data_IF_842379003770
#
_entry.id   IF_842379003770
#
_cell.length_a   1.000
_cell.length_b   1.000
_cell.length_c   1.000
_cell.angle_alpha   90.00
_cell.angle_beta   90.00
_cell.angle_gamma   90.00
#
_symmetry.space_group_name_H-M   'P 1'
#
loop_
_entity.id
_entity.type
_entity.pdbx_description
1 polymer ?
#
# COMPACT_ATOMS: atom_id res chain seq x y z
N UNK A 1 -32.25 28.70 -9.26
CA UNK A 1 -30.93 28.00 -8.78
C UNK A 1 -30.28 27.31 -9.56
N UNK A 2 -28.58 27.43 -10.20
CA UNK A 2 -28.16 26.48 -10.92
C UNK A 2 -26.76 25.70 -10.30
N UNK A 3 -27.18 23.95 -10.66
CA UNK A 3 -26.02 23.14 -9.86
C UNK A 3 -25.22 23.57 -11.09
N UNK A 4 -23.94 23.67 -10.48
CA UNK A 4 -22.47 24.02 -11.15
C UNK A 4 -21.69 22.60 -11.37
N UNK A 5 -21.61 21.79 -10.77
CA UNK A 5 -21.15 20.78 -10.38
C UNK A 5 -21.90 19.53 -9.46
N UNK A 6 -21.36 18.17 -9.83
CA UNK A 6 -22.22 17.12 -9.37
C UNK A 6 -20.54 16.12 -9.09
N UNK A 7 -20.09 15.78 -7.87
CA UNK A 7 -19.20 14.95 -7.55
C UNK A 7 -19.65 13.30 -7.04
N UNK A 8 -18.93 12.35 -7.49
CA UNK A 8 -19.26 11.29 -6.90
C UNK A 8 -17.96 10.46 -6.66
N UNK A 9 -17.66 9.47 -5.52
CA UNK A 9 -16.73 8.70 -5.16
C UNK A 9 -17.25 7.34 -5.18
N UNK A 10 -16.91 6.82 -6.48
CA UNK A 10 -17.09 5.12 -6.73
C UNK A 10 -16.24 4.44 -4.70
N UNK A 11 -16.88 3.51 -4.74
CA UNK A 11 -16.06 2.48 -3.90
C UNK A 11 -15.82 0.97 -4.64
N UNK A 12 -14.74 0.28 -4.63
CA UNK A 12 -14.76 -0.64 -5.36
C UNK A 12 -14.58 -2.09 -4.61
N UNK A 13 -15.02 -2.98 -4.50
CA UNK A 13 -14.70 -4.52 -3.67
C UNK A 13 -15.46 -5.56 -4.23
N UNK A 14 -14.39 -6.78 -4.67
CA UNK A 14 -14.76 -7.76 -4.89
C UNK A 14 -14.55 -9.00 -4.54
N UNK A 15 -14.20 -9.24 -2.91
CA UNK A 15 -14.10 -10.49 -1.90
C UNK A 15 -14.56 -9.99 -0.70
N UNK A 16 -15.91 -10.44 -0.33
CA UNK A 16 -16.43 -10.29 0.72
C UNK A 16 -15.31 -10.81 2.10
N UNK A 17 -15.69 -10.41 3.46
CA UNK A 17 -14.47 -10.51 4.57
C UNK A 17 -14.52 -12.10 4.87
N UNK A 18 -15.65 -13.02 4.06
CA UNK A 18 -15.22 -14.66 4.37
C UNK A 18 -14.51 -14.98 3.17
N UNK A 19 -13.88 -14.22 2.50
CA UNK A 19 -13.37 -14.41 0.48
C UNK A 19 -13.67 -14.87 -0.12
N UNK A 20 -15.55 -14.68 -0.08
CA UNK A 20 -16.36 -15.07 -1.30
C UNK A 20 -16.44 -14.17 -2.03
N UNK A 21 -16.44 -14.57 -3.35
CA UNK A 21 -16.67 -13.28 -4.74
C UNK A 21 -17.96 -12.73 -4.41
N UNK A 22 -18.35 -11.27 -4.17
CA UNK A 22 -19.41 -10.49 -4.60
C UNK A 22 -19.67 -10.81 -5.94
N UNK A 23 -19.04 -10.69 -7.02
CA UNK A 23 -19.53 -10.34 -8.64
C UNK A 23 -18.14 -11.36 -9.08
N UNK A 24 -18.64 -11.39 -10.70
CA UNK A 24 -17.60 -11.94 -11.41
C UNK A 24 -16.12 -11.50 -11.01
N UNK A 25 -14.94 -11.67 -10.95
CA UNK A 25 -13.70 -11.50 -11.14
C UNK A 25 -13.44 -10.46 -12.40
N UNK A 26 -12.41 -9.64 -11.77
CA UNK A 26 -11.74 -9.23 -13.19
C UNK A 26 -11.10 -9.45 -13.76
N UNK A 27 -10.89 -9.79 -14.91
CA UNK A 27 -10.06 -10.37 -16.30
C UNK A 27 -8.43 -10.69 -15.69
N UNK A 28 -8.11 -9.13 -15.29
CA UNK A 28 -7.19 -9.18 -14.06
C UNK A 28 -6.60 -10.11 -13.55
N UNK A 29 -7.76 -10.54 -12.46
CA UNK A 29 -7.49 -11.42 -11.49
C UNK A 29 -8.15 -12.69 -11.73
N UNK A 30 -8.45 -13.23 -13.09
CA UNK A 30 -9.10 -14.79 -13.44
C UNK A 30 -8.12 -15.75 -13.82
N UNK A 31 -6.85 -15.47 -13.37
CA UNK A 31 -6.03 -16.44 -13.28
C UNK A 31 -5.58 -17.04 -11.94
N UNK A 32 -5.64 -18.09 -11.60
CA UNK A 32 -5.77 -18.73 -10.18
C UNK A 32 -3.94 -18.63 -10.19
N UNK A 33 -3.24 -18.55 -10.69
CA UNK A 33 -1.87 -18.75 -10.60
C UNK A 33 -0.81 -17.52 -9.85
N UNK A 34 -1.83 -16.45 -10.77
CA UNK A 34 -1.61 -15.15 -10.14
C UNK A 34 -1.69 -15.01 -8.80
N UNK A 35 -3.22 -15.25 -8.42
CA UNK A 35 -3.61 -14.69 -7.31
C UNK A 35 -2.77 -15.44 -6.11
N UNK A 36 -2.59 -16.71 -6.20
CA UNK A 36 -1.53 -17.58 -5.71
C UNK A 36 0.09 -16.96 -5.51
N UNK A 37 0.17 -16.50 -6.52
CA UNK A 37 2.08 -15.73 -6.69
C UNK A 37 1.73 -14.28 -5.78
N UNK A 38 0.61 -13.93 -5.65
CA UNK A 38 0.41 -12.71 -4.92
C UNK A 38 -0.01 -12.96 -3.68
N UNK A 39 -0.46 -14.19 -3.16
CA UNK A 39 -0.89 -14.60 -2.16
C UNK A 39 0.08 -14.34 -1.26
N UNK A 40 1.63 -15.46 -1.93
CA UNK A 40 2.48 -16.01 -1.12
C UNK A 40 3.61 -14.77 -1.15
N UNK A 41 3.68 -13.38 -1.75
CA UNK A 41 4.30 -12.43 -1.55
C UNK A 41 3.55 -11.59 -0.85
N UNK A 42 2.08 -11.69 -0.18
CA UNK A 42 1.55 -10.98 1.01
C UNK A 42 2.16 -11.84 2.41
N UNK A 43 1.87 -12.90 2.13
CA UNK A 43 2.65 -14.36 3.50
C UNK A 43 3.94 -13.84 3.70
N UNK A 44 5.17 -14.30 2.94
CA UNK A 44 6.40 -13.68 2.62
C UNK A 44 6.52 -11.93 3.49
N UNK A 45 5.68 -11.10 2.81
CA UNK A 45 5.66 -9.96 3.70
C UNK A 45 5.15 -9.79 5.39
N UNK A 46 4.49 -10.61 5.18
CA UNK A 46 3.95 -10.48 6.74
C UNK A 46 5.43 -11.30 7.93
N UNK A 47 5.73 -12.46 7.31
CA UNK A 47 6.99 -13.37 7.53
C UNK A 47 8.12 -12.30 8.04
N UNK A 48 8.36 -11.58 6.86
CA UNK A 48 9.61 -10.26 6.91
C UNK A 48 9.23 -9.77 8.14
N UNK A 49 8.11 -8.89 8.11
CA UNK A 49 7.40 -8.31 9.22
C UNK A 49 7.65 -8.54 10.55
N UNK A 50 7.32 -9.50 11.10
CA UNK A 50 7.42 -10.36 11.72
C UNK A 50 8.83 -10.31 12.51
N UNK A 51 9.54 -10.68 11.69
CA UNK A 51 10.77 -10.92 12.01
C UNK A 51 11.45 -9.71 12.03
N UNK A 52 11.64 -9.11 11.55
CA UNK A 52 11.61 -7.04 11.61
C UNK A 52 11.57 -6.80 13.57
N UNK A 53 10.15 -6.99 13.65
CA UNK A 53 9.68 -7.10 15.03
C UNK A 53 10.21 -7.52 16.25
N UNK A 54 10.92 -8.96 16.18
CA UNK A 54 11.43 -9.54 16.76
C UNK A 54 13.22 -9.48 17.16
N UNK A 55 13.24 -9.20 15.22
CA UNK A 55 14.95 -8.09 15.96
C UNK A 55 14.89 -6.75 16.70
N UNK A 56 13.83 -6.09 16.30
CA UNK A 56 14.19 -4.66 16.54
C UNK A 56 13.63 -5.25 18.75
N UNK A 57 12.87 -5.95 19.66
CA UNK A 57 12.95 -6.15 20.80
C UNK A 57 13.93 -6.52 20.94
N UNK A 58 15.14 -7.10 20.39
CA UNK A 58 15.82 -7.86 20.70
C UNK A 58 17.37 -6.70 20.95
N UNK A 59 17.05 -5.48 20.23
CA UNK A 59 17.91 -4.65 20.03
C UNK A 59 19.04 -4.64 18.92
N UNK A 60 18.27 -5.29 17.85
CA UNK A 60 19.43 -5.79 16.91
C UNK A 60 18.61 -4.21 15.69
N UNK A 61 18.20 -4.20 15.44
CA UNK A 61 17.24 -3.34 14.94
C UNK A 61 16.66 -1.53 15.61
N UNK A 62 16.73 -0.51 15.05
CA UNK A 62 15.84 0.59 15.61
C UNK A 62 14.91 0.57 15.81
N UNK A 63 14.01 1.32 16.04
CA UNK A 63 12.50 2.00 15.70
C UNK A 63 11.90 0.84 14.59
N UNK A 64 11.04 0.56 14.98
CA UNK A 64 10.25 -0.38 13.48
C UNK A 64 9.01 0.19 13.22
N UNK A 65 8.34 -0.04 12.30
CA UNK A 65 6.77 0.56 11.88
C UNK A 65 6.31 -0.49 10.69
N UNK A 66 5.69 -1.40 11.84
CA UNK A 66 5.10 -2.68 11.04
C UNK A 66 3.64 -2.88 10.50
N UNK A 67 4.08 -3.33 9.02
CA UNK A 67 3.59 -3.17 7.75
C UNK A 67 1.66 -4.33 8.14
N UNK A 68 1.75 -4.66 9.26
CA UNK A 68 0.64 -5.43 9.57
C UNK A 68 -0.46 -5.17 8.67
N UNK A 69 -1.93 -6.14 8.09
CA UNK A 69 -2.79 -5.61 7.98
C UNK A 69 -3.04 -4.75 6.88
N UNK A 70 -1.98 -4.53 6.19
CA UNK A 70 -1.90 -3.49 4.85
C UNK A 70 -1.40 -4.49 3.41
N UNK A 71 -0.65 -5.56 4.00
CA UNK A 71 -0.54 -6.92 2.66
C UNK A 71 -1.04 -6.87 1.50
N UNK A 72 -2.06 -6.25 1.55
CA UNK A 72 -2.95 -6.53 -0.01
C UNK A 72 -2.95 -5.05 -0.78
N UNK A 73 -3.00 -4.14 -0.04
CA UNK A 73 -2.45 -2.84 -0.65
C UNK A 73 -1.36 -2.67 -1.19
N UNK A 74 -0.12 -2.87 -0.57
CA UNK A 74 1.21 -3.28 -0.53
C UNK A 74 1.43 -3.60 -2.13
N UNK A 75 0.95 -5.01 -1.88
CA UNK A 75 1.31 -6.03 -2.76
C UNK A 75 0.23 -5.99 -3.97
N UNK A 76 -1.42 -5.07 -4.28
CA UNK A 76 -2.17 -4.95 -5.12
C UNK A 76 -1.53 -3.75 -5.99
N UNK A 77 -0.97 -2.64 -5.07
CA UNK A 77 -0.52 -2.14 -5.80
C UNK A 77 0.90 -2.17 -6.80
N UNK A 78 1.88 -2.61 -5.65
CA UNK A 78 2.67 -2.94 -6.50
C UNK A 78 3.03 -3.81 -7.88
N UNK A 79 1.90 -4.67 -7.73
CA UNK A 79 1.71 -5.76 -9.38
C UNK A 79 1.18 -5.16 -10.27
N UNK A 80 0.72 -3.95 -10.31
CA UNK A 80 0.28 -3.59 -11.01
C UNK A 80 1.04 -2.93 -11.98
N UNK A 81 2.08 -2.58 -11.20
CA UNK A 81 3.39 -1.39 -11.47
C UNK A 81 4.07 -2.66 -12.68
N UNK A 82 5.31 -1.49 -13.81
CA UNK A 82 5.85 -1.98 -14.98
C UNK A 82 7.53 -1.68 -14.04
N UNK A 83 8.43 -2.41 -14.61
CA UNK A 83 9.39 -2.80 -14.01
C UNK A 83 10.11 -1.02 -14.01
N UNK A 84 9.88 -0.48 -14.71
CA UNK A 84 10.15 0.92 -15.40
C UNK A 84 9.60 1.79 -15.04
N UNK A 85 8.19 1.96 -13.65
CA UNK A 85 7.91 2.50 -13.38
C UNK A 85 8.17 3.04 -12.20
N UNK A 86 8.03 4.03 -11.24
CA UNK A 86 8.60 5.13 -10.07
C UNK A 86 8.17 4.59 -8.48
N UNK A 87 8.20 3.95 -7.54
CA UNK A 87 7.42 3.94 -6.49
C UNK A 87 8.20 4.89 -5.58
N UNK A 88 7.59 5.40 -4.78
CA UNK A 88 7.70 6.48 -3.67
C UNK A 88 6.89 6.06 -2.43
N UNK A 89 7.83 5.67 -1.73
CA UNK A 89 7.07 5.11 -0.30
C UNK A 89 7.04 6.47 1.08
N UNK A 90 6.61 5.74 2.20
CA UNK A 90 6.61 6.18 3.62
C UNK A 90 7.45 5.15 4.41
N UNK A 91 7.98 5.08 5.40
CA UNK A 91 8.40 4.06 6.30
C UNK A 91 7.49 2.37 6.71
N UNK A 92 6.73 2.80 6.15
CA UNK A 92 5.80 1.34 6.06
C UNK A 92 5.31 0.50 5.17
N UNK A 93 5.54 0.84 4.14
CA UNK A 93 5.48 0.11 2.56
C UNK A 93 6.80 -1.05 2.29
N UNK A 94 7.06 -1.47 3.73
CA UNK A 94 7.89 -2.46 3.61
C UNK A 94 7.97 -4.02 2.75
N UNK A 95 6.00 -3.90 2.50
CA UNK A 95 6.25 -5.31 1.62
C UNK A 95 6.18 -4.76 -0.05
N UNK A 96 5.83 -3.47 -0.11
CA UNK A 96 5.92 -2.95 -1.51
C UNK A 96 7.36 -3.30 -2.11
N UNK A 97 7.83 -2.58 -0.84
CA UNK A 97 9.85 -2.75 -1.21
C UNK A 97 9.91 -3.93 -1.60
N UNK A 98 9.63 -5.12 -0.64
CA UNK A 98 10.12 -6.11 -1.27
C UNK A 98 9.47 -6.93 -2.64
N UNK A 99 8.24 -6.59 -2.78
CA UNK A 99 7.74 -6.70 -4.31
C UNK A 99 8.35 -5.65 -5.28
N UNK A 100 9.02 -4.90 -4.81
CA UNK A 100 9.49 -4.15 -6.37
C UNK A 100 10.87 -4.55 -6.58
N UNK A 101 11.17 -5.82 -5.57
CA UNK A 101 12.89 -5.88 -5.77
C UNK A 101 13.86 -5.91 -4.81
N UNK A 102 13.53 -4.74 -3.57
CA UNK A 102 14.41 -4.45 -3.13
C UNK A 102 14.77 -5.78 -1.80
N UNK A 103 15.83 -5.97 -1.69
CA UNK A 103 16.14 -7.12 -1.01
C UNK A 103 15.80 -6.92 0.58
N UNK A 104 15.99 -7.60 1.52
CA UNK A 104 15.91 -7.94 2.98
C UNK A 104 16.76 -7.98 3.67
N UNK A 105 18.06 -8.02 3.17
CA UNK A 105 19.26 -7.34 3.27
C UNK A 105 19.33 -5.88 3.24
N UNK A 106 18.86 -4.75 2.56
CA UNK A 106 18.89 -3.33 2.29
C UNK A 106 17.52 -3.13 3.17
N UNK A 107 16.46 -3.53 3.13
CA UNK A 107 15.92 -3.15 4.64
C UNK A 107 15.90 -3.51 6.06
N UNK A 108 17.10 -4.62 6.09
CA UNK A 108 17.73 -4.55 7.18
C UNK A 108 18.78 -3.43 7.82
N UNK A 109 19.66 -2.94 6.63
CA UNK A 109 20.45 -2.32 6.99
C UNK A 109 19.78 -0.68 7.09
N UNK A 110 18.74 -0.72 6.53
CA UNK A 110 18.06 0.55 6.37
C UNK A 110 17.31 0.76 7.95
N UNK A 111 17.07 -0.43 8.55
CA UNK A 111 16.13 -0.52 9.88
C UNK A 111 17.05 -0.63 10.75
N UNK A 112 18.27 -1.09 10.65
CA UNK A 112 19.66 -0.62 11.58
C UNK A 112 20.01 0.23 11.58
N UNK A 113 19.80 1.24 10.86
CA UNK A 113 20.71 2.68 10.95
C UNK A 113 21.67 2.89 10.10
N UNK A 114 21.71 2.09 8.43
CA UNK A 114 22.84 1.67 7.66
C UNK A 114 22.11 2.37 6.56
N UNK A 115 22.67 3.81 5.79
CA UNK A 115 22.55 4.11 4.58
C UNK A 115 22.68 3.26 3.59
N UNK A 116 23.25 2.68 3.65
CA UNK A 116 23.68 1.68 2.15
C UNK A 116 22.46 1.14 1.97
N UNK A 117 21.50 0.87 3.05
CA UNK A 117 19.93 0.23 2.87
C UNK A 117 19.11 1.23 2.06
N UNK A 118 19.23 2.21 1.69
CA UNK A 118 18.46 3.27 0.77
C UNK A 118 19.26 3.19 -0.71
N UNK A 119 20.14 2.61 -1.03
CA UNK A 119 21.15 2.75 -2.63
C UNK A 119 20.55 1.36 -2.96
N UNK A 120 19.63 1.37 -3.31
CA UNK A 120 18.74 -0.30 -3.65
C UNK A 120 19.54 -0.72 -4.90
N UNK A 121 20.04 -2.45 -4.78
CA UNK A 121 20.59 -2.85 -6.02
C UNK A 121 19.42 -3.06 -7.06
N UNK A 122 18.50 -3.63 -6.77
CA UNK A 122 16.97 -3.80 -7.83
C UNK A 122 16.55 -2.93 -8.35
N UNK A 123 15.25 -1.92 -7.72
CA UNK A 123 14.68 -0.97 -8.09
C UNK A 123 15.49 0.42 -8.44
N UNK A 124 16.34 0.13 -9.06
CA UNK A 124 17.59 1.59 -8.65
C UNK A 124 15.89 3.00 -9.39
N UNK A 125 15.62 3.01 -9.68
CA UNK A 125 14.44 4.57 -9.73
C UNK A 125 13.29 4.48 -8.93
N UNK A 126 13.13 3.38 -7.78
CA UNK A 126 12.30 3.89 -6.45
C UNK A 126 12.92 4.61 -5.75
N UNK A 127 12.57 5.84 -5.45
CA UNK A 127 12.88 6.93 -3.86
C UNK A 127 13.14 5.73 -2.62
N UNK A 128 14.03 6.03 -2.12
CA UNK A 128 14.21 5.96 -0.72
C UNK A 128 13.16 6.11 0.31
N UNK A 129 12.99 5.42 1.23
CA UNK A 129 12.07 5.64 2.58
C UNK A 129 11.70 7.30 2.77
N UNK A 130 11.16 7.88 2.50
CA UNK A 130 10.88 9.25 3.33
C UNK A 130 10.02 9.14 4.75
N UNK A 131 10.76 10.05 5.76
CA UNK A 131 10.11 9.52 7.11
C UNK A 131 8.76 11.24 7.08
N UNK A 132 9.26 12.12 6.25
CA UNK A 132 8.77 13.20 6.89
C UNK A 132 7.35 13.18 6.38
N UNK A 133 6.73 13.14 6.67
CA UNK A 133 5.19 12.40 6.28
C UNK A 133 4.55 13.67 5.34
N UNK A 134 4.60 13.02 3.99
CA UNK A 134 3.90 13.59 2.75
C UNK A 134 4.73 14.88 1.88
N UNK A 135 6.01 14.68 2.41
CA UNK A 135 7.58 15.75 1.60
C UNK A 135 7.46 14.99 -0.02
N UNK A 136 7.08 13.42 0.23
CA UNK A 136 7.90 12.70 -1.06
C UNK A 136 6.47 12.91 -2.27
N UNK A 137 5.46 13.04 -1.61
CA UNK A 137 4.10 13.74 -2.45
C UNK A 137 4.68 14.75 -3.82
N UNK A 138 5.34 15.89 -3.34
CA UNK A 138 6.29 16.85 -4.07
C UNK A 138 6.75 16.26 -5.00
N UNK A 139 7.77 15.41 -4.77
CA UNK A 139 9.20 14.39 -5.43
C UNK A 139 8.70 13.77 -5.98
N UNK A 140 7.55 12.92 -6.19
CA UNK A 140 6.64 12.32 -6.99
C UNK A 140 6.10 13.04 -8.42
N UNK A 141 5.77 14.66 -7.40
CA UNK A 141 5.23 15.45 -9.12
C UNK A 141 6.22 15.70 -9.54
N UNK A 142 7.36 15.56 -9.27
CA UNK A 142 8.94 16.24 -10.04
C UNK A 142 9.21 15.13 -10.50
N UNK A 143 9.29 14.40 -10.05
CA UNK A 143 9.34 13.30 -11.03
C UNK A 143 8.82 12.72 -11.87
N UNK A 144 7.29 12.48 -12.04
CA UNK A 144 6.24 12.70 -12.71
C UNK A 144 6.02 13.72 -13.96
N UNK A 145 6.55 15.25 -13.40
CA UNK A 145 6.80 16.12 -14.08
C UNK A 145 7.85 15.66 -15.30
N UNK A 146 9.28 15.18 -14.75
CA UNK A 146 10.49 15.04 -15.74
C UNK A 146 9.91 13.73 -16.29
N UNK A 147 9.33 12.81 -16.19
CA UNK A 147 8.60 11.82 -17.19
C UNK A 147 7.95 12.68 -18.17
N UNK A 148 7.14 12.96 -17.87
CA UNK A 148 6.10 14.10 -19.32
C UNK A 148 7.30 14.85 -19.95
N UNK A 149 8.04 15.92 -19.51
CA UNK A 149 8.71 16.29 -20.66
C UNK A 149 9.57 15.42 -21.21
N UNK A 150 10.20 14.43 -20.79
CA UNK A 150 11.28 13.46 -21.44
C UNK A 150 9.89 12.19 -22.66
N UNK A 151 8.77 12.23 -22.41
CA UNK A 151 8.06 11.79 -23.15
C UNK A 151 7.88 10.08 -22.65
N UNK A 152 8.24 9.82 -21.60
CA UNK A 152 8.51 8.21 -21.15
C UNK A 152 7.13 7.82 -20.71
N UNK A 153 6.50 6.60 -21.17
CA UNK A 153 5.65 5.75 -20.78
C UNK A 153 5.86 5.35 -19.54
N UNK A 154 6.01 6.09 -18.14
CA UNK A 154 6.43 5.75 -17.30
C UNK A 154 5.55 6.22 -16.06
N UNK A 155 4.88 5.91 -15.14
CA UNK A 155 4.06 6.14 -13.68
C UNK A 155 5.10 6.40 -12.89
N UNK A 156 4.90 7.66 -12.19
CA UNK A 156 4.95 7.45 -10.37
C UNK A 156 4.04 7.07 -9.49
N UNK A 157 3.90 6.55 -8.71
CA UNK A 157 3.28 5.72 -8.02
C UNK A 157 3.53 5.97 -6.13
N UNK A 158 2.79 7.31 -5.78
CA UNK A 158 3.30 7.65 -4.61
C UNK A 158 2.29 7.19 -3.48
N UNK A 159 2.70 6.44 -2.41
CA UNK A 159 2.26 5.49 -0.78
C UNK A 159 2.10 6.76 -0.07
N UNK A 160 1.13 6.54 0.82
CA UNK A 160 0.87 7.54 1.78
C UNK A 160 -0.07 6.98 2.88
N UNK A 161 0.11 7.30 4.04
CA UNK A 161 -0.84 7.04 5.05
C UNK A 161 -2.28 8.25 4.89
N UNK A 162 -3.12 7.84 6.14
CA UNK A 162 -4.37 8.86 5.93
C UNK A 162 -3.53 9.91 6.94
N UNK A 163 -2.69 10.22 7.82
CA UNK A 163 -1.91 10.88 8.57
C UNK A 163 -1.89 12.18 7.44
N UNK A 164 -1.36 11.74 6.46
CA UNK A 164 -0.24 12.72 5.23
C UNK A 164 -1.50 13.48 4.76
N UNK A 165 -2.59 12.99 4.48
CA UNK A 165 -3.75 13.74 3.88
C UNK A 165 -4.32 14.85 4.18
N UNK A 166 -3.54 15.15 5.96
CA UNK A 166 -3.78 16.70 6.34
C UNK A 166 -2.51 17.72 6.34
N UNK A 167 -1.90 17.68 5.28
CA UNK A 167 -0.42 17.98 5.17
C UNK A 167 -1.21 18.79 3.93
N UNK A 168 -0.12 20.24 3.96
CA UNK A 168 -0.27 21.29 3.09
C UNK A 168 0.64 20.73 1.51
N UNK A 169 1.62 20.12 1.69
CA UNK A 169 2.69 19.26 0.82
C UNK A 169 1.42 18.31 -0.23
N UNK A 170 0.33 17.54 0.90
CA UNK A 170 -0.28 16.56 -0.05
C UNK A 170 -1.28 17.22 -0.75
N UNK A 171 -1.70 18.66 -0.71
CA UNK A 171 -2.58 19.45 -1.54
C UNK A 171 -2.09 20.10 -2.74
N UNK A 172 -0.61 20.34 -2.60
CA UNK A 172 0.18 21.44 -3.21
C UNK A 172 0.63 20.37 -4.28
N UNK A 173 1.28 18.96 -3.73
CA UNK A 173 1.50 17.66 -4.88
C UNK A 173 -0.24 17.30 -5.71
N UNK A 174 -1.17 17.31 -5.45
CA UNK A 174 -2.04 16.87 -5.89
C UNK A 174 -2.61 18.12 -7.00
N UNK A 175 -2.72 18.91 -6.24
CA UNK A 175 -3.30 20.55 -7.30
C UNK A 175 -2.12 20.49 -8.75
N UNK A 176 -1.31 20.65 -8.31
CA UNK A 176 0.22 20.41 -9.14
C UNK A 176 0.26 19.32 -10.18
N UNK A 177 -0.34 17.94 -9.77
CA UNK A 177 -0.38 16.97 -10.72
C UNK A 177 -1.56 17.01 -11.81
N UNK A 178 -2.57 17.47 -11.37
CA UNK A 178 -3.91 17.75 -11.71
C UNK A 178 -3.76 19.06 -12.96
N UNK A 179 -3.52 20.12 -12.61
CA UNK A 179 -2.80 21.30 -13.35
C UNK A 179 -1.92 21.36 -14.76
N UNK A 180 -1.18 20.10 -14.25
CA UNK A 180 -0.07 19.97 -15.71
C UNK A 180 -0.82 18.17 -15.44
N UNK A 181 -1.37 17.41 -15.43
CA UNK A 181 -2.06 16.41 -16.28
C UNK A 181 -1.11 15.35 -16.35
N UNK A 182 -0.08 15.09 -14.69
CA UNK A 182 0.92 14.52 -14.68
C UNK A 182 0.51 12.55 -14.88
N UNK A 183 1.44 11.96 -14.96
CA UNK A 183 1.40 10.45 -15.04
C UNK A 183 1.97 10.00 -13.94
N UNK A 184 1.12 10.13 -12.64
CA UNK A 184 0.94 10.00 -11.41
C UNK A 184 -0.36 9.08 -10.47
N UNK A 185 -0.05 8.43 -9.74
CA UNK A 185 -1.13 7.61 -8.98
C UNK A 185 -0.66 8.03 -7.40
N UNK A 186 -1.53 8.64 -6.80
CA UNK A 186 -1.34 8.83 -5.61
C UNK A 186 -2.35 7.71 -4.32
N UNK A 187 -1.76 6.84 -3.68
CA UNK A 187 -2.44 5.45 -3.21
C UNK A 187 -2.44 5.87 -1.63
N UNK A 188 -3.31 6.34 -0.70
CA UNK A 188 -3.72 6.82 0.67
C UNK A 188 -4.20 5.53 1.22
N UNK A 189 -2.94 4.80 2.16
CA UNK A 189 -3.82 3.92 2.69
C UNK A 189 -4.33 4.42 4.50
N UNK A 190 -5.26 4.51 4.20
CA UNK A 190 -6.04 4.73 5.45
C UNK A 190 -6.44 3.31 6.02
N UNK A 191 -5.36 3.71 7.03
CA UNK A 191 -5.60 2.59 8.03
C UNK A 191 -6.19 3.12 9.49
N UNK A 192 -7.35 4.29 9.22
CA UNK A 192 -8.06 4.54 9.94
C UNK A 192 -7.25 5.58 11.61
N UNK A 193 -6.03 5.54 11.45
CA UNK A 193 -4.98 5.82 12.60
C UNK A 193 -3.80 6.24 12.17
N UNK A 194 -3.79 8.30 11.99
CA UNK A 194 -2.24 9.02 11.98
C UNK A 194 -1.75 9.32 13.64
N UNK A 195 -1.03 8.18 13.73
CA UNK A 195 -0.57 7.62 15.39
C UNK A 195 -1.45 7.39 16.22
N UNK A 196 -1.70 9.03 16.88
CA UNK A 196 -2.89 8.20 18.25
C UNK A 196 -4.12 9.03 17.61
N UNK A 197 -3.89 9.40 16.34
CA UNK A 197 -5.37 10.49 16.02
C UNK A 197 -6.43 9.75 15.47
N UNK A 198 -7.35 9.72 15.55
CA UNK A 198 -8.54 8.63 14.79
C UNK A 198 -8.80 9.31 13.48
N UNK A 199 -8.73 8.40 12.55
CA UNK A 199 -9.24 9.07 11.07
C UNK A 199 -10.45 10.59 11.28
N UNK A 200 -11.56 9.62 12.25
CA UNK A 200 -12.60 10.84 12.09
C UNK A 200 -12.37 12.12 12.86
N UNK A 201 -11.42 12.39 13.87
CA UNK A 201 -10.38 14.27 14.20
C UNK A 201 -9.64 14.37 13.12
N UNK A 202 -9.70 13.83 12.04
CA UNK A 202 -8.25 14.04 11.60
C UNK A 202 -8.70 14.87 10.23
N UNK A 203 -10.22 14.26 9.47
CA UNK A 203 -10.09 14.93 8.45
C UNK A 203 -12.12 14.85 8.51
N UNK A 204 -12.93 15.87 8.39
CA UNK A 204 -14.17 16.20 8.03
C UNK A 204 -14.90 15.33 6.81
N UNK A 205 -14.29 15.27 6.01
CA UNK A 205 -14.27 14.60 4.52
C UNK A 205 -15.12 13.17 5.11
N UNK A 206 -16.09 12.78 4.00
CA UNK A 206 -16.80 11.34 4.37
C UNK A 206 -15.57 9.95 3.68
N UNK A 207 -14.88 10.39 2.51
CA UNK A 207 -13.92 9.49 2.03
C UNK A 207 -12.58 10.67 2.37
N UNK A 208 -11.24 9.72 2.16
CA UNK A 208 -10.61 10.62 1.73
C UNK A 208 -10.23 10.84 0.61
N UNK A 209 -11.40 10.23 -0.73
CA UNK A 209 -10.87 10.41 -2.33
C UNK A 209 -11.62 11.70 -2.67
N UNK A 210 -12.28 12.01 -1.86
CA UNK A 210 -13.02 12.97 -1.93
C UNK A 210 -11.99 14.54 -1.94
N UNK A 211 -10.61 13.98 -1.18
CA UNK A 211 -9.42 15.33 -1.69
C UNK A 211 -9.42 15.54 -3.22
N UNK A 212 -9.50 14.18 -3.98
CA UNK A 212 -9.21 14.97 -5.23
C UNK A 212 -10.09 15.60 -6.21
N UNK A 213 -11.30 15.68 -5.77
CA UNK A 213 -12.19 16.67 -6.31
C UNK A 213 -11.79 18.19 -6.23
N UNK A 214 -11.36 18.40 -5.41
CA UNK A 214 -10.82 19.30 -4.97
C UNK A 214 -9.26 19.79 -5.82
N UNK A 215 -8.46 19.10 -6.50
CA UNK A 215 -7.71 19.04 -7.19
C UNK A 215 -7.63 18.53 -8.71
N UNK A 216 -9.03 18.79 -9.02
CA UNK A 216 -9.57 18.42 -10.45
C UNK A 216 -9.27 16.89 -10.80
N UNK A 217 -9.02 15.74 -9.99
CA UNK A 217 -8.07 15.01 -10.47
C UNK A 217 -9.36 13.62 -10.40
N UNK A 218 -8.93 12.50 -10.58
CA UNK A 218 -10.04 11.13 -10.24
C UNK A 218 -9.40 10.44 -8.88
N UNK A 219 -10.97 10.54 -8.47
CA UNK A 219 -10.86 9.65 -6.99
C UNK A 219 -11.51 8.48 -7.07
N UNK A 220 -10.84 7.59 -6.58
CA UNK A 220 -11.94 6.22 -5.96
C UNK A 220 -11.44 5.47 -4.42
N UNK A 221 -12.36 4.52 -3.77
CA UNK A 221 -11.92 4.04 -3.11
C UNK A 221 -12.58 3.09 -2.88
N UNK A 222 -11.14 1.90 -2.24
CA UNK A 222 -11.60 0.95 -2.55
C UNK A 222 -11.13 0.17 -1.36
N UNK A 223 -11.57 -1.50 -0.72
CA UNK A 223 -11.49 -2.22 0.98
C UNK A 223 -9.77 -2.65 0.40
N UNK A 224 -9.18 -2.13 0.95
CA UNK A 224 -8.24 -2.34 1.36
C UNK A 224 -7.34 -3.68 1.79
N UNK A 225 -8.25 -4.57 2.41
CA UNK A 225 -8.46 -5.99 2.24
C UNK A 225 -8.58 -6.73 1.45
N UNK A 226 -8.71 -6.65 0.40
CA UNK A 226 -9.03 -7.40 -1.02
C UNK A 226 -7.91 -6.47 -1.99
N UNK A 227 -7.29 -7.74 -2.13
CA UNK A 227 -6.44 -7.55 -3.23
C UNK A 227 -6.22 -7.53 -4.16
N UNK A 228 -7.86 -8.52 -4.90
CA UNK A 228 -8.18 -7.94 -6.14
C UNK A 228 -8.80 -6.92 -6.63
N UNK A 229 -9.83 -6.21 -5.48
CA UNK A 229 -10.54 -4.63 -5.66
C UNK A 229 -8.53 -3.61 -6.21
N UNK A 230 -7.83 -3.66 -4.67
CA UNK A 230 -6.53 -2.80 -4.89
C UNK A 230 -6.40 -3.38 -6.45
N UNK A 231 -5.87 -4.05 -6.41
CA UNK A 231 -4.89 -4.61 -7.69
C UNK A 231 -6.06 -3.76 -9.02
N UNK A 232 -6.91 -4.07 -8.91
CA UNK A 232 -7.74 -3.79 -9.83
C UNK A 232 -8.02 -1.97 -10.48
N UNK A 233 -7.98 -1.47 -9.12
CA UNK A 233 -8.05 -0.09 -9.17
C UNK A 233 -6.77 0.76 -9.20
N UNK A 234 -5.62 0.00 -8.77
CA UNK A 234 -4.13 0.34 -9.14
C UNK A 234 -3.99 0.36 -10.81
N UNK A 235 -4.52 -0.72 -11.82
CA UNK A 235 -4.50 -1.14 -13.13
C UNK A 235 -5.01 0.28 -13.52
N UNK A 236 -6.36 0.33 -13.57
CA UNK A 236 -7.09 1.18 -14.32
C UNK A 236 -5.98 2.73 -13.52
N UNK A 237 -6.36 3.07 -12.55
CA UNK A 237 -5.22 4.16 -12.57
C UNK A 237 -4.02 4.48 -13.29
N UNK A 238 -3.14 3.44 -13.00
CA UNK A 238 -1.82 3.75 -13.72
C UNK A 238 -2.46 3.35 -15.05
N UNK A 239 -2.44 2.91 -15.41
CA UNK A 239 -2.78 2.89 -17.08
C UNK A 239 -3.58 3.97 -17.31
N UNK A 240 -4.57 4.54 -16.92
CA UNK A 240 -4.90 5.63 -17.07
C UNK A 240 -4.29 6.67 -17.03
N UNK A 241 -3.09 6.79 -16.41
CA UNK A 241 -1.69 7.83 -15.86
C UNK A 241 -1.45 7.67 -17.56
N UNK A 242 -0.58 6.43 -17.46
CA UNK A 242 -0.08 5.90 -18.70
C UNK A 242 -0.10 6.97 -20.02
N UNK A 243 -1.28 6.67 -20.19
CA UNK A 243 -1.82 6.79 -21.56
C UNK A 243 -2.22 8.57 -21.25
N UNK A 244 -2.08 9.51 -21.02
CA UNK A 244 -2.38 10.59 -20.52
C UNK A 244 -3.53 11.14 -19.82
N UNK A 245 -4.36 10.22 -19.56
CA UNK A 245 -5.30 10.39 -18.99
C UNK A 245 -5.58 11.15 -17.38
N UNK A 246 -4.52 11.56 -16.75
CA UNK A 246 -4.13 12.51 -15.66
C UNK A 246 -4.09 11.21 -14.73
N UNK A 247 -3.61 12.08 -13.14
CA UNK A 247 -3.34 11.47 -12.30
C UNK A 247 -4.86 11.05 -11.38
N UNK A 248 -4.53 9.76 -10.54
CA UNK A 248 -5.83 9.58 -9.55
C UNK A 248 -5.65 9.16 -8.41
N UNK A 249 -6.34 9.74 -7.13
CA UNK A 249 -5.88 9.22 -5.58
C UNK A 249 -6.56 8.30 -5.50
N UNK A 250 -6.19 7.20 -5.00
CA UNK A 250 -6.43 6.37 -4.52
C UNK A 250 -6.93 5.92 -3.15
N UNK A 251 -8.08 5.85 -2.76
CA UNK A 251 -8.04 5.66 -1.23
C UNK A 251 -8.43 4.26 -0.96
N UNK A 252 -7.50 3.24 -0.39
CA UNK A 252 -7.26 2.04 0.05
C UNK A 252 -7.74 1.94 1.73
N UNK A 253 -8.94 1.88 2.31
CA UNK A 253 -9.38 1.39 3.54
C UNK A 253 -8.73 -0.10 4.02
N UNK A 254 -8.00 0.42 4.81
CA UNK A 254 -7.78 -1.18 6.08
C UNK A 254 -7.79 -0.44 7.34
N UNK A 255 -7.34 -1.15 8.07
CA UNK A 255 -7.20 -1.21 10.01
C UNK A 255 -4.98 -1.39 9.92
N UNK A 256 -4.95 -0.38 10.83
CA UNK A 256 -3.77 -0.88 11.63
C UNK A 256 -3.53 -1.83 12.84
N UNK A 257 -3.28 -2.88 12.58
CA UNK A 257 -3.13 -4.23 13.44
C UNK A 257 -2.54 -4.03 14.56
N UNK A 258 -0.98 -3.32 14.43
CA UNK A 258 0.13 -3.49 15.16
C UNK A 258 -0.06 -1.87 15.50
N UNK A 259 0.83 -1.57 16.38
CA UNK A 259 1.09 -0.17 17.51
C UNK A 259 1.45 0.63 16.03
N UNK A 260 1.68 2.20 16.52
CA UNK A 260 2.33 2.73 14.99
C UNK A 260 3.99 2.58 14.84
N UNK A 261 4.76 2.40 16.17
CA UNK A 261 5.81 1.82 15.65
C UNK A 261 6.35 0.81 17.28
N UNK A 262 7.18 -0.01 17.12
CA UNK A 262 7.47 -0.47 18.58
C UNK A 262 7.96 0.35 19.88
N UNK A 263 7.90 1.35 19.31
CA UNK A 263 7.78 2.68 20.39
C UNK A 263 6.99 2.94 20.92
N UNK A 264 5.67 2.64 20.25
CA UNK A 264 4.30 2.89 20.82
C UNK A 264 3.59 2.44 21.75
N UNK A 265 2.69 2.70 22.33
CA UNK A 265 1.43 1.74 23.16
C UNK A 265 0.20 1.84 22.36
N UNK A 266 -0.33 1.60 21.90
CA UNK A 266 -1.66 1.84 20.87
C UNK A 266 -3.01 1.95 22.00
N UNK A 267 -2.48 0.79 23.53
CA UNK A 267 -3.70 0.72 24.21
C UNK A 267 -4.21 1.71 24.97
N UNK A 268 -2.83 2.99 24.37
CA UNK A 268 -3.56 4.26 25.71
C UNK A 268 -4.88 5.20 24.87
N UNK A 269 -4.77 4.53 23.42
CA UNK A 269 -5.96 5.63 22.84
C UNK A 269 -6.43 4.89 22.25
N UNK A 270 -6.87 3.69 22.08
CA UNK A 270 -7.24 2.71 20.95
C UNK A 270 -8.13 1.32 22.26
N UNK A 271 -9.54 1.21 21.48
CA UNK A 271 -10.10 0.15 22.45
C UNK A 271 -9.42 -0.78 21.88
N UNK A 272 -9.76 -1.62 23.00
CA UNK A 272 -9.58 -3.45 23.30
C UNK A 272 -9.86 -4.08 22.07
N UNK A 273 -11.30 -3.80 21.82
CA UNK A 273 -12.00 -4.56 20.91
C UNK A 273 -12.03 -4.24 19.21
N UNK A 274 -11.06 -2.91 18.96
CA UNK A 274 -11.31 -2.19 17.61
C UNK A 274 -10.00 -3.68 16.78
N UNK A 275 -8.80 -3.59 17.14
CA UNK A 275 -7.90 -4.76 16.58
C UNK A 275 -8.60 -6.74 16.78
N UNK A 276 -8.92 -7.00 17.44
CA UNK A 276 -9.83 -8.50 17.41
C UNK A 276 -10.46 -8.24 16.47
N UNK A 277 -11.26 -7.23 16.17
CA UNK A 277 -12.34 -7.39 15.29
C UNK A 277 -12.22 -6.50 13.20
N UNK A 278 -10.98 -6.26 13.29
CA UNK A 278 -10.10 -5.79 12.61
C UNK A 278 -9.48 -6.94 12.17
N UNK A 279 -8.76 -7.91 13.19
CA UNK A 279 -8.06 -9.42 12.29
C UNK A 279 -9.68 -10.30 11.82
N UNK A 280 -10.41 -9.94 11.86
CA UNK A 280 -11.91 -10.71 11.32
C UNK A 280 -11.75 -10.79 9.63
N UNK A 281 -11.28 -9.72 9.18
CA UNK A 281 -11.28 -8.95 7.71
C UNK A 281 -9.62 -8.52 7.71
N UNK A 282 -8.92 -9.10 7.78
CA UNK A 282 -7.37 -9.13 7.70
C UNK A 282 -7.21 -10.11 5.98
N UNK A 283 -6.61 -9.04 5.23
CA UNK A 283 -6.53 -9.47 4.10
C UNK A 283 -6.03 -10.89 3.57
N UNK A 284 -4.88 -11.28 4.34
CA UNK A 284 -3.97 -13.02 3.84
C UNK A 284 -5.26 -13.98 4.15
N UNK A 285 -6.20 -14.10 5.09
CA UNK A 285 -7.28 -15.21 5.65
C UNK A 285 -8.18 -15.11 4.69
N UNK A 286 -8.78 -13.37 4.18
CA UNK A 286 -9.52 -13.39 3.12
C UNK A 286 -9.29 -14.00 1.87
N UNK A 287 -7.99 -13.93 1.26
CA UNK A 287 -7.28 -14.04 0.02
C UNK A 287 -7.23 -15.90 0.37
N UNK A 288 -6.34 -16.44 0.97
CA UNK A 288 -6.60 -17.44 1.33
C UNK A 288 -7.59 -18.34 0.76
N UNK A 289 -9.09 -17.88 1.77
CA UNK A 289 -9.98 -18.23 1.81
C UNK A 289 -10.84 -18.32 0.33
N UNK A 290 -10.71 -17.36 -0.19
CA UNK A 290 -10.95 -17.70 -1.46
C UNK A 290 -10.06 -18.63 -2.63
N UNK A 291 -8.78 -18.95 -2.80
CA UNK A 291 -8.20 -19.52 -2.65
C UNK A 291 -8.44 -21.40 -2.59
N UNK A 292 -8.56 -21.17 -0.99
CA UNK A 292 -9.10 -22.77 -0.66
C UNK A 292 -10.54 -23.03 -1.24
N UNK A 293 -11.09 -21.92 -1.52
CA UNK A 293 -13.04 -22.40 -2.26
C UNK A 293 -13.38 -22.54 -3.83
N UNK A 294 -12.05 -22.16 -4.17
CA UNK A 294 -11.86 -22.40 -5.65
C UNK A 294 -10.93 -23.47 -6.19
N UNK A 295 -10.46 -24.09 -4.77
CA UNK A 295 -9.57 -25.26 -4.96
C UNK A 295 -8.21 -25.24 -5.29
N UNK A 296 -7.69 -24.16 -5.62
CA UNK A 296 -6.40 -23.97 -6.23
C UNK A 296 -5.39 -24.19 -4.95
N UNK A 297 -5.39 -24.08 -3.58
CA UNK A 297 -4.97 -23.81 -2.45
C UNK A 297 -5.62 -24.91 -1.23
N UNK A 298 -4.71 -25.38 -0.56
CA UNK A 298 -4.86 -26.55 0.44
C UNK A 298 -3.70 -25.98 2.13
N UNK A 299 -4.39 -26.78 2.99
CA UNK A 299 -3.33 -26.95 3.69
C UNK A 299 -1.52 -27.19 4.24
N UNK A 300 -1.61 -27.85 3.40
CA UNK A 300 -0.79 -28.75 3.23
C UNK A 300 0.11 -27.73 2.51
N UNK A 301 -0.35 -26.79 1.64
CA UNK A 301 0.70 -25.69 0.56
C UNK A 301 0.76 -24.44 1.49
N UNK A 302 -0.20 -24.55 2.37
CA UNK A 302 0.13 -23.26 3.58
C UNK A 302 1.32 -23.32 4.43
N UNK A 303 1.22 -24.58 5.68
CA UNK A 303 2.45 -25.17 5.85
C UNK A 303 3.49 -25.11 5.35
N UNK A 304 4.03 -25.89 4.02
CA UNK A 304 4.85 -25.71 3.10
C UNK A 304 5.60 -24.11 2.82
N UNK A 305 4.48 -23.64 2.56
CA UNK A 305 5.07 -21.80 2.12
C UNK A 305 5.84 -21.21 2.99
N UNK A 306 4.85 -21.48 4.56
CA UNK A 306 5.17 -20.68 5.90
C UNK A 306 6.50 -21.12 6.10
N UNK A 307 6.71 -22.51 5.88
CA UNK A 307 8.26 -23.21 6.77
C UNK A 307 8.87 -22.70 5.71
N UNK A 308 8.90 -22.43 4.51
CA UNK A 308 9.99 -21.98 2.87
C UNK A 308 10.35 -20.43 3.58
N UNK A 309 9.46 -19.63 3.71
CA UNK A 309 9.92 -18.05 4.35
C UNK A 309 10.03 -18.08 5.52
N UNK A 310 9.73 -18.80 6.68
CA UNK A 310 10.99 -18.63 7.74
C UNK A 310 12.24 -19.13 7.41
N UNK A 311 12.65 -20.05 6.73
CA UNK A 311 13.94 -20.33 6.57
C UNK A 311 14.40 -19.29 5.93
N UNK A 312 14.17 -18.72 4.71
CA UNK A 312 14.81 -17.61 3.78
C UNK A 312 14.78 -16.66 4.55
N UNK A 313 13.61 -15.99 5.56
CA UNK A 313 13.84 -14.93 6.62
C UNK A 313 14.73 -15.27 7.33
N UNK A 314 15.06 -16.69 7.48
CA UNK A 314 16.51 -16.73 9.27
C UNK A 314 17.41 -16.50 8.16
N UNK A 315 17.46 -16.97 7.14
CA UNK A 315 18.84 -17.05 6.02
C UNK A 315 19.25 -15.39 6.06
N UNK A 316 18.00 -15.19 5.89
CA UNK A 316 18.63 -12.81 4.82
C UNK A 316 18.95 -12.77 6.70
N UNK A 317 18.89 -13.05 7.89
CA UNK A 317 18.88 -12.17 9.23
C UNK A 317 20.33 -12.80 9.80
N UNK A 318 21.02 -13.50 8.70
CA UNK A 318 22.70 -14.35 9.76
C UNK A 318 22.96 -13.67 8.87
#
# INVERSE_FOLDING_TARGET
MAIVGRFEIEARQYLDVQGRALEALPESAREPELLVALYRQMVLARAFDQKMLALQRTGQLGTFASGLGKEAIDIGVTSAMRAEDVLLVTYRETAAQLARGVSMLELLLYWGGDERGSNYAGPRADFPVCITIASHCCHAVGAAYAMKLRRQPRVAVCMVGDGASSKGEFYEAHNGAGTWNLPIVFVVTNNQWAISVPRKLQSASQTLAQKAIGAGIAGIQTDGNDLVAVRQVALEAIERARVGGGPTLIEAVSYRLSDHTTADDASRYRSADEVPAAWQREPIGRLRNYLLGIGVWSKGNEEALVKNWCDQVQGATQ
#
